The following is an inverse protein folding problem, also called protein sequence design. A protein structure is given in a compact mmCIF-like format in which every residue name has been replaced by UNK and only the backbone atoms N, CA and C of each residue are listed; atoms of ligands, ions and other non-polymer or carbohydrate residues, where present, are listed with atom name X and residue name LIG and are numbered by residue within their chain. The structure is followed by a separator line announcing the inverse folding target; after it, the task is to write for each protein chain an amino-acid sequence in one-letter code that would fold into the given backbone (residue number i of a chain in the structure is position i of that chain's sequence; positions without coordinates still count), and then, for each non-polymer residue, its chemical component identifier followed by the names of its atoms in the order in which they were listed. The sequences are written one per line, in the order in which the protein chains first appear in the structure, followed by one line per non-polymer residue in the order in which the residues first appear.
data_IF_849683690536
#
_entry.id   IF_849683690536
#
_cell.length_a   1.000
_cell.length_b   1.000
_cell.length_c   1.000
_cell.angle_alpha   90.00
_cell.angle_beta   90.00
_cell.angle_gamma   90.00
#
_symmetry.space_group_name_H-M   'P 1'
#
loop_
_entity.id
_entity.type
_entity.pdbx_description
1 polymer ?
#
# COMPACT_ATOMS: atom_id res chain seq x y z
N UNK A 1 24.69 -27.26 -0.37
CA UNK A 1 24.87 -26.08 0.87
C UNK A 1 24.29 -24.84 0.44
N UNK A 2 22.77 -24.73 0.65
CA UNK A 2 23.17 -22.91 0.90
C UNK A 2 23.58 -22.44 1.97
N UNK A 3 24.11 -21.19 1.60
CA UNK A 3 24.50 -20.51 2.98
C UNK A 3 23.73 -20.06 3.73
N UNK A 4 23.74 -20.87 5.41
CA UNK A 4 23.06 -20.03 6.69
C UNK A 4 22.98 -18.41 6.68
N UNK A 5 23.56 -17.77 5.83
CA UNK A 5 23.37 -15.98 6.27
C UNK A 5 21.89 -15.64 5.36
N UNK A 6 21.47 -16.59 4.13
CA UNK A 6 20.27 -15.71 3.34
C UNK A 6 19.06 -16.05 4.45
N UNK A 7 19.04 -17.57 5.35
CA UNK A 7 17.70 -17.71 6.00
C UNK A 7 17.55 -16.50 7.14
N UNK A 8 18.40 -15.91 7.29
CA UNK A 8 18.33 -14.48 8.82
C UNK A 8 17.84 -13.17 8.07
N UNK A 9 18.22 -13.20 6.82
CA UNK A 9 18.27 -11.55 6.30
C UNK A 9 16.72 -11.38 6.49
N UNK A 10 16.20 -10.52 6.60
CA UNK A 10 14.95 -9.83 7.58
C UNK A 10 14.34 -9.12 6.01
N UNK A 11 14.97 -8.88 5.08
CA UNK A 11 14.56 -8.80 3.10
C UNK A 11 14.14 -10.25 3.14
N UNK A 12 14.49 -11.49 2.97
CA UNK A 12 14.44 -12.41 3.11
C UNK A 12 13.46 -13.51 3.34
N UNK A 13 13.25 -13.21 4.76
CA UNK A 13 12.28 -13.30 5.71
C UNK A 13 10.86 -13.08 5.69
N UNK A 14 10.75 -11.81 5.27
CA UNK A 14 9.66 -10.81 4.70
C UNK A 14 9.32 -11.03 3.22
N UNK A 15 9.74 -11.31 2.39
CA UNK A 15 9.70 -11.98 1.02
C UNK A 15 9.21 -13.64 1.00
N UNK A 16 9.64 -14.56 1.69
CA UNK A 16 9.40 -15.40 2.50
C UNK A 16 7.95 -15.54 2.72
N UNK A 17 7.68 -15.06 3.79
CA UNK A 17 6.12 -14.52 4.80
C UNK A 17 5.35 -13.89 3.68
N UNK A 18 5.66 -13.24 2.71
CA UNK A 18 4.54 -12.70 1.66
C UNK A 18 4.41 -13.54 0.58
N UNK A 19 5.43 -14.47 0.07
CA UNK A 19 4.75 -15.35 -0.72
C UNK A 19 4.24 -16.71 -0.02
N UNK A 20 4.09 -16.91 1.20
CA UNK A 20 3.13 -17.90 1.86
C UNK A 20 1.80 -17.26 2.39
N UNK A 21 1.87 -16.00 1.77
CA UNK A 21 0.76 -15.34 2.43
C UNK A 21 -0.35 -15.46 0.87
N UNK A 22 0.57 -15.83 -0.18
CA UNK A 22 -0.27 -16.26 -1.88
C UNK A 22 -1.39 -14.91 -2.24
N UNK A 23 -0.49 -13.98 -1.67
CA UNK A 23 -1.49 -12.61 -2.14
C UNK A 23 -0.99 -11.44 -3.44
N UNK A 24 0.26 -12.06 -3.99
CA UNK A 24 0.48 -11.35 -5.07
C UNK A 24 0.07 -11.92 -6.27
N UNK A 25 -0.09 -12.85 -6.62
CA UNK A 25 -0.96 -13.17 -8.05
C UNK A 25 -2.31 -14.11 -7.76
N UNK A 26 -2.75 -13.84 -6.53
CA UNK A 26 -3.86 -14.30 -6.46
C UNK A 26 -4.86 -13.02 -7.10
N UNK A 27 -6.51 -13.95 -7.83
CA UNK A 27 -7.63 -13.14 -7.78
C UNK A 27 -7.54 -12.26 -6.68
N UNK A 28 -8.64 -11.11 -6.78
CA UNK A 28 -9.13 -10.31 -6.01
C UNK A 28 -10.28 -11.32 -4.73
N UNK A 29 -9.46 -11.19 -3.62
CA UNK A 29 -9.51 -12.24 -2.83
C UNK A 29 -10.96 -11.48 -1.60
N UNK A 30 -12.12 -12.15 -1.44
CA UNK A 30 -13.06 -11.39 -0.45
C UNK A 30 -12.76 -10.77 1.18
N UNK A 31 -11.58 -11.51 1.35
CA UNK A 31 -11.02 -11.30 2.68
C UNK A 31 -10.28 -9.42 2.97
N UNK A 32 -9.66 -9.68 1.56
CA UNK A 32 -8.94 -8.31 1.53
C UNK A 32 -9.63 -7.25 0.66
N UNK A 33 -11.06 -7.27 0.11
CA UNK A 33 -12.35 -6.45 0.07
C UNK A 33 -12.71 -6.23 1.36
N UNK A 34 -12.78 -6.95 1.71
CA UNK A 34 -13.66 -6.79 3.35
C UNK A 34 -12.69 -5.55 4.46
N UNK A 35 -11.61 -6.06 4.23
CA UNK A 35 -11.24 -5.17 4.82
C UNK A 35 -10.81 -3.62 4.55
N UNK A 36 -11.11 -3.61 3.26
CA UNK A 36 -10.89 -1.93 2.57
C UNK A 36 -12.18 -1.69 2.46
N UNK A 37 -12.92 -2.37 2.57
CA UNK A 37 -14.64 -1.48 2.98
C UNK A 37 -14.97 -1.24 4.05
N UNK A 38 -14.33 -2.05 5.05
CA UNK A 38 -14.55 -1.79 6.58
C UNK A 38 -13.52 0.21 6.79
N UNK A 39 -12.71 -0.28 6.58
CA UNK A 39 -11.71 0.92 6.36
C UNK A 39 -12.09 2.45 5.40
N UNK A 40 -12.76 2.16 4.35
CA UNK A 40 -13.36 2.97 3.48
C UNK A 40 -14.81 3.97 4.73
N UNK A 41 -15.46 2.92 5.07
CA UNK A 41 -16.60 3.39 5.40
C UNK A 41 -16.42 3.73 7.22
N UNK A 42 -14.94 3.26 7.77
CA UNK A 42 -15.28 4.18 9.44
C UNK A 42 -13.87 5.47 8.87
N UNK A 43 -13.63 5.40 8.31
CA UNK A 43 -12.64 6.72 7.64
C UNK A 43 -13.38 7.66 6.62
N UNK A 44 -14.56 7.42 6.44
CA UNK A 44 -15.24 7.89 5.03
C UNK A 44 -14.79 8.54 4.20
N UNK A 45 -13.60 8.36 3.28
CA UNK A 45 -12.64 8.07 2.15
C UNK A 45 -13.49 7.39 1.15
N UNK A 46 -12.99 8.12 -0.08
CA UNK A 46 -13.84 7.39 -1.56
C UNK A 46 -12.84 6.14 -1.96
N UNK A 47 -11.37 5.97 -1.15
CA UNK A 47 -10.33 5.30 -1.13
C UNK A 47 -10.02 4.68 -0.33
N UNK A 48 -9.89 3.32 -0.36
CA UNK A 48 -9.06 2.60 0.74
C UNK A 48 -8.39 1.23 0.25
N UNK A 49 -7.01 1.04 0.62
CA UNK A 49 -6.58 -0.12 -0.52
C UNK A 49 -5.15 -0.75 0.41
N UNK A 50 -5.43 -2.24 0.32
CA UNK A 50 -3.66 -2.76 0.77
C UNK A 50 -3.03 -2.91 -0.11
N UNK A 51 -2.16 -2.54 0.10
CA UNK A 51 -0.30 -2.72 -1.07
C UNK A 51 0.46 -3.82 -0.48
N UNK A 52 1.02 -4.78 -0.86
CA UNK A 52 2.08 -5.30 -0.51
C UNK A 52 3.49 -4.78 -1.61
N UNK A 53 4.65 -5.24 -0.87
CA UNK A 53 5.04 -4.25 -1.20
C UNK A 53 6.76 -5.40 -1.70
N UNK A 54 6.95 -5.80 -3.17
CA UNK A 54 8.17 -7.01 -3.11
C UNK A 54 9.08 -5.86 -3.56
N UNK A 55 10.22 -6.72 -3.62
CA UNK A 55 11.71 -6.15 -3.75
C UNK A 55 11.85 -5.17 -4.87
N UNK A 56 11.37 -5.66 -6.06
CA UNK A 56 11.29 -5.17 -7.27
C UNK A 56 9.95 -4.68 -7.79
N UNK A 57 8.55 -4.57 -6.87
CA UNK A 57 7.22 -3.80 -7.32
C UNK A 57 6.50 -3.83 -6.33
N UNK A 58 5.58 -2.86 -6.09
CA UNK A 58 4.59 -2.11 -5.87
C UNK A 58 3.26 -3.14 -6.06
N UNK A 59 2.63 -4.05 -5.17
CA UNK A 59 1.18 -4.94 -5.59
C UNK A 59 0.77 -4.45 -4.98
N UNK A 60 -0.41 -3.54 -5.75
CA UNK A 60 -1.89 -3.39 -4.98
C UNK A 60 -2.73 -4.34 -4.74
N UNK A 61 -3.73 -4.95 -3.90
CA UNK A 61 -4.87 -5.75 -3.99
C UNK A 61 -5.60 -4.64 -4.72
N UNK A 62 -6.68 -5.57 -6.01
CA UNK A 62 -7.68 -4.77 -6.18
C UNK A 62 -8.65 -4.03 -5.07
N UNK A 63 -8.67 -3.51 -5.07
CA UNK A 63 -9.54 -2.37 -3.95
C UNK A 63 -11.22 -1.61 -4.21
N UNK A 64 -12.01 -1.50 -3.62
CA UNK A 64 -13.00 -0.31 -3.84
C UNK A 64 -12.47 1.15 -4.59
N UNK A 65 -12.88 1.74 -5.29
CA UNK A 65 -12.46 2.77 -5.97
C UNK A 65 -12.13 3.25 -6.75
N UNK A 66 -10.85 2.13 -7.46
CA UNK A 66 -9.25 2.50 -8.36
C UNK A 66 -9.64 0.48 -8.44
N UNK A 67 -9.93 0.65 -9.90
CA UNK A 67 -9.86 -0.46 -10.72
C UNK A 67 -8.82 -0.86 -11.16
N UNK A 68 -7.73 -1.36 -10.09
CA UNK A 68 -5.55 -1.58 -10.39
C UNK A 68 -5.53 -2.76 -10.68
N UNK A 69 -5.89 -3.55 -11.63
CA UNK A 69 -4.97 -4.77 -11.96
C UNK A 69 -3.72 -4.61 -12.13
N UNK A 70 -3.18 -3.43 -12.09
CA UNK A 70 -2.22 -3.06 -12.24
C UNK A 70 -1.04 -2.69 -11.35
N UNK A 71 0.31 -3.05 -11.35
CA UNK A 71 1.19 -2.56 -10.34
C UNK A 71 1.30 -0.92 -9.75
N UNK A 72 1.24 -0.53 -8.62
CA UNK A 72 1.37 0.99 -7.95
C UNK A 72 2.47 1.09 -8.56
N UNK A 73 2.15 2.76 -9.21
CA UNK A 73 4.09 2.83 -9.66
C UNK A 73 4.71 2.91 -8.77
N UNK A 74 6.19 3.27 -8.94
CA UNK A 74 7.32 3.45 -7.81
C UNK A 74 7.26 4.51 -7.14
N UNK A 75 6.05 5.54 -7.77
CA UNK A 75 5.86 6.78 -6.65
C UNK A 75 4.99 6.55 -5.81
N UNK A 76 4.55 5.32 -5.49
CA UNK A 76 3.32 5.32 -4.71
C UNK A 76 3.13 5.75 -3.08
N UNK A 77 2.60 6.74 -2.47
CA UNK A 77 2.71 6.96 -1.22
C UNK A 77 2.90 5.99 0.10
N UNK A 78 1.88 4.37 -0.62
CA UNK A 78 2.19 3.06 -0.02
C UNK A 78 3.87 3.00 0.21
N UNK A 79 4.65 2.98 -0.38
CA UNK A 79 5.86 2.76 -0.45
C UNK A 79 7.23 3.21 0.28
N UNK A 80 6.83 4.63 0.43
CA UNK A 80 7.47 5.54 1.66
C UNK A 80 6.72 4.73 3.22
N UNK A 81 5.10 4.96 3.56
CA UNK A 81 4.97 4.55 4.80
C UNK A 81 5.08 3.33 4.81
N UNK A 82 5.66 2.48 4.19
CA UNK A 82 6.04 0.80 4.40
C UNK A 82 7.32 0.99 4.83
N UNK A 83 8.28 2.25 4.62
CA UNK A 83 9.76 1.89 4.12
C UNK A 83 10.11 3.07 6.14
N UNK A 84 9.54 3.93 6.30
CA UNK A 84 9.28 4.14 7.54
C UNK A 84 8.72 3.53 8.40
N UNK A 85 8.28 2.40 8.55
CA UNK A 85 7.42 1.76 9.22
C UNK A 85 6.93 1.99 9.96
N UNK A 86 5.93 3.46 9.89
CA UNK A 86 4.70 4.11 10.73
C UNK A 86 3.80 4.57 9.90
N UNK A 87 2.75 5.34 10.85
CA UNK A 87 1.76 5.74 9.88
C UNK A 87 2.83 6.87 9.39
N UNK A 88 2.05 7.28 8.10
CA UNK A 88 1.96 8.16 7.09
C UNK A 88 0.38 9.12 7.12
N UNK A 89 0.29 10.06 7.51
CA UNK A 89 -0.46 10.81 7.33
C UNK A 89 -0.49 11.96 6.71
N UNK A 90 -1.09 12.65 5.71
CA UNK A 90 -0.44 13.90 4.82
C UNK A 90 -2.48 14.31 4.45
N UNK A 91 -2.23 15.06 4.89
CA UNK A 91 -3.90 16.18 5.60
C UNK A 91 -3.90 16.96 3.98
N UNK A 92 -3.02 17.21 3.36
CA UNK A 92 -3.10 18.01 1.98
C UNK A 92 -1.44 17.87 1.12
N UNK A 93 -1.91 16.91 0.29
CA UNK A 93 -0.87 16.87 -0.70
C UNK A 93 -0.25 17.31 -1.84
N UNK A 94 -0.84 18.32 -1.83
CA UNK A 94 -0.82 19.81 -2.45
C UNK A 94 -0.02 20.37 -2.21
N UNK A 95 0.36 20.61 -0.98
CA UNK A 95 0.79 21.55 0.10
C UNK A 95 2.01 20.67 1.00
N UNK A 96 2.10 19.40 0.67
CA UNK A 96 3.38 18.62 1.02
C UNK A 96 4.61 18.79 0.26
N UNK A 97 5.86 19.19 0.53
CA UNK A 97 6.83 19.68 -0.38
C UNK A 97 7.45 18.45 -0.72
N UNK A 98 7.01 17.31 -0.43
CA UNK A 98 7.68 15.72 -0.50
C UNK A 98 7.17 15.01 -1.67
N UNK A 99 5.55 15.45 -1.81
CA UNK A 99 4.41 15.08 -2.42
C UNK A 99 3.52 16.17 -3.55
N UNK A 100 4.07 16.97 -3.64
CA UNK A 100 3.15 18.36 -4.30
C UNK A 100 3.34 17.98 -5.79
N UNK A 101 4.43 17.59 -6.24
CA UNK A 101 5.17 17.43 -7.71
C UNK A 101 4.42 15.30 -7.67
N UNK A 102 3.82 14.79 -6.95
CA UNK A 102 3.93 13.23 -7.48
C UNK A 102 2.62 13.40 -8.18
N UNK A 103 2.39 12.52 -9.42
CA UNK A 103 2.00 12.61 -10.52
C UNK A 103 0.40 11.87 -10.30
N UNK A 104 -0.06 11.58 -8.87
CA UNK A 104 -1.25 10.95 -8.21
C UNK A 104 -1.67 12.18 -7.79
N UNK A 105 -0.88 13.12 -7.62
CA UNK A 105 -1.44 14.61 -6.77
C UNK A 105 -1.99 15.85 -8.49
N UNK A 106 -1.08 15.85 -9.07
CA UNK A 106 -1.06 16.90 -10.38
C UNK A 106 -1.60 16.13 -11.09
N UNK A 107 -2.15 14.98 -11.43
CA UNK A 107 -2.74 14.20 -12.45
C UNK A 107 -3.74 12.68 -12.14
N UNK A 108 -4.84 12.07 -12.60
CA UNK A 108 -5.61 11.22 -12.07
C UNK A 108 -4.79 10.00 -10.99
N UNK A 109 -5.44 10.03 -9.89
CA UNK A 109 -6.50 10.11 -9.72
C UNK A 109 -6.58 11.43 -8.47
N UNK A 110 -5.58 12.53 -8.28
CA UNK A 110 -5.76 13.35 -7.96
C UNK A 110 -6.33 13.48 -6.12
N UNK A 111 -4.99 12.59 -5.48
CA UNK A 111 -5.39 12.38 -4.03
C UNK A 111 -4.83 13.37 -3.66
N UNK A 112 -5.78 13.93 -2.92
CA UNK A 112 -5.29 15.12 -1.76
C UNK A 112 -5.68 15.14 -0.13
N UNK A 113 -5.89 13.52 0.14
CA UNK A 113 -5.50 12.92 1.55
C UNK A 113 -4.95 11.80 1.12
N UNK A 114 -3.78 11.57 2.53
CA UNK A 114 -3.29 10.42 2.35
C UNK A 114 -3.19 9.66 3.85
N UNK A 115 -3.73 8.41 4.33
CA UNK A 115 -3.06 8.32 5.28
C UNK A 115 -2.94 7.24 5.24
N UNK A 116 -1.96 6.39 5.33
CA UNK A 116 -1.34 4.99 5.62
C UNK A 116 -1.05 4.17 7.06
N UNK A 117 -1.08 3.23 7.29
CA UNK A 117 -0.04 2.15 8.14
C UNK A 117 0.45 0.94 7.79
N UNK A 118 1.38 0.52 7.95
CA UNK A 118 2.08 -0.59 7.77
C UNK A 118 1.46 -1.83 8.08
N UNK A 119 1.34 -2.71 7.76
CA UNK A 119 0.92 -3.85 7.81
C UNK A 119 2.09 -5.23 8.16
N UNK A 120 1.56 -5.85 9.75
CA UNK A 120 3.05 -6.23 10.49
C UNK A 120 2.28 -7.27 10.96
N UNK A 121 2.85 -8.47 10.30
CA UNK A 121 3.14 -10.06 10.81
C UNK A 121 3.83 -10.25 12.15
N UNK A 122 3.22 -10.76 12.50
CA UNK A 122 3.35 -11.51 13.93
C UNK A 122 4.26 -11.77 14.46
N UNK A 123 5.58 -11.82 13.53
CA UNK A 123 6.76 -11.80 13.40
C UNK A 123 7.70 -10.93 13.60
N UNK A 124 7.00 -9.22 13.02
CA UNK A 124 7.41 -8.08 13.17
C UNK A 124 7.66 -7.58 11.94
N UNK A 125 7.38 -8.53 10.73
CA UNK A 125 8.33 -8.25 9.43
C UNK A 125 7.00 -7.02 8.70
N UNK A 126 7.43 -6.18 8.33
CA UNK A 126 6.32 -5.47 7.42
C UNK A 126 5.90 -5.81 6.21
N UNK A 127 5.38 -6.31 5.53
CA UNK A 127 4.50 -6.88 4.20
C UNK A 127 4.23 -5.92 3.42
N UNK A 128 3.56 -4.98 3.74
CA UNK A 128 2.84 -3.68 2.90
C UNK A 128 2.22 -2.37 3.75
N UNK A 129 1.04 -2.02 3.30
CA UNK A 129 0.35 -0.90 4.04
C UNK A 129 -1.28 -0.79 3.84
N UNK A 130 -1.54 -0.28 4.50
CA UNK A 130 -3.58 -0.20 4.20
C UNK A 130 -3.46 1.37 4.33
N UNK A 131 -4.02 2.16 3.19
CA UNK A 131 -4.17 3.24 3.04
C UNK A 131 -5.86 3.68 2.78
N UNK A 132 -5.92 5.19 3.17
CA UNK A 132 -7.26 5.61 2.57
C UNK A 132 -6.87 6.89 2.13
N UNK A 133 -7.72 6.83 0.96
CA UNK A 133 -6.99 8.59 0.00
C UNK A 133 -8.37 8.97 -0.71
N UNK A 134 -8.51 10.78 -0.04
CA UNK A 134 -9.38 11.31 -0.91
C UNK A 134 -8.69 11.73 -2.21
N UNK A 135 -9.52 11.65 -3.06
CA UNK A 135 -9.27 12.48 -4.46
C UNK A 135 -10.53 13.84 -4.39
N UNK A 136 -10.23 14.57 -5.30
CA UNK A 136 -11.60 15.35 -5.56
C UNK A 136 -11.34 14.80 -7.02
N UNK A 137 -13.04 14.40 -6.72
CA UNK A 137 -13.68 14.29 -8.26
C UNK A 137 -13.59 15.70 -9.12
N UNK A 138 -13.15 16.11 -9.86
CA UNK A 138 -13.32 16.73 -10.88
C UNK A 138 -14.48 16.17 -11.79
N UNK A 139 -15.67 17.09 -11.27
CA UNK A 139 -17.13 16.97 -11.78
C UNK A 139 -17.03 17.32 -12.69
#
# INVERSE_FOLDING_TARGET
MQPLHETSDPDFLRLDALRRLQALDSPTEERFIRITRMARNIFDVPIALISFEDNEHGWAKPCYGLNMHEPLPNISFCKKGFLTKSMLVIEDTTQDPLYAENPMVIGEPYIRFYAGHSLVITNGLHIGSLCGDASDRLS
#
